data_IF_774019314064
#
_entry.id   IF_774019314064
#
_cell.length_a   1.000
_cell.length_b   1.000
_cell.length_c   1.000
_cell.angle_alpha   90.00
_cell.angle_beta   90.00
_cell.angle_gamma   90.00
#
_symmetry.space_group_name_H-M   'P 1'
#
loop_
_entity.id
_entity.type
_entity.pdbx_description
1 polymer ?
#
# COMPACT_ATOMS: atom_id res chain seq x y z
N UNK A 1 -6.69 20.56 17.06
CA UNK A 1 -6.41 21.26 15.82
C UNK A 1 -5.86 20.77 14.61
N UNK A 2 -6.43 20.02 13.44
CA UNK A 2 -5.62 19.77 12.14
C UNK A 2 -5.33 20.32 12.12
N UNK A 3 -4.00 20.37 11.82
CA UNK A 3 -3.55 21.63 10.51
C UNK A 3 -3.94 21.07 9.19
N UNK A 4 -4.71 21.58 8.75
CA UNK A 4 -4.86 21.87 7.08
C UNK A 4 -3.39 22.05 6.52
N UNK A 5 -2.89 20.59 5.98
CA UNK A 5 -2.17 20.97 4.77
C UNK A 5 -2.23 21.49 3.58
N UNK A 6 -2.17 22.76 3.25
CA UNK A 6 -1.91 23.52 2.34
C UNK A 6 -1.44 22.66 0.93
N UNK A 7 -1.46 22.70 -0.04
CA UNK A 7 -0.89 22.45 -0.95
C UNK A 7 0.07 22.69 -1.15
N UNK A 8 0.94 23.84 -0.30
CA UNK A 8 2.25 24.38 -0.67
C UNK A 8 2.92 23.55 0.70
N UNK A 9 2.43 23.37 1.50
CA UNK A 9 3.28 22.75 2.62
C UNK A 9 4.30 21.45 2.60
N UNK A 10 3.65 20.43 1.13
CA UNK A 10 4.08 19.20 1.29
C UNK A 10 4.54 19.27 -0.21
N UNK A 11 5.75 19.29 -0.48
CA UNK A 11 5.86 19.43 -2.01
C UNK A 11 7.21 18.21 -2.28
N UNK A 12 7.24 17.33 -1.28
CA UNK A 12 7.87 15.78 -1.48
C UNK A 12 6.83 15.22 -0.67
N UNK A 13 7.27 13.43 -0.95
CA UNK A 13 6.45 11.81 -0.53
C UNK A 13 7.89 11.44 -0.33
N UNK A 14 7.70 11.00 1.38
CA UNK A 14 8.93 10.04 1.49
C UNK A 14 7.92 8.37 1.71
N UNK A 15 8.16 7.28 1.18
CA UNK A 15 7.32 6.27 1.96
C UNK A 15 9.00 5.48 1.77
N UNK A 16 8.05 4.47 2.66
CA UNK A 16 8.96 2.70 2.52
C UNK A 16 8.39 1.81 1.47
N UNK A 17 9.13 1.66 0.50
CA UNK A 17 8.87 1.22 -0.99
C UNK A 17 9.29 -0.55 -1.03
N UNK A 18 8.84 -1.38 -1.23
CA UNK A 18 8.82 -2.95 -1.65
C UNK A 18 8.08 -3.42 -2.95
N UNK A 19 8.48 -3.97 -2.87
CA UNK A 19 7.86 -5.28 -4.17
C UNK A 19 8.04 -6.76 -3.69
N UNK A 20 6.74 -7.50 -3.59
CA UNK A 20 6.92 -8.72 -3.19
C UNK A 20 6.00 -9.84 -4.13
N UNK A 21 6.58 -11.01 -4.28
CA UNK A 21 6.01 -11.59 -5.32
C UNK A 21 4.68 -12.28 -4.68
N UNK A 22 3.62 -12.45 -5.21
CA UNK A 22 2.30 -13.01 -4.73
C UNK A 22 2.30 -14.58 -4.67
N UNK A 23 3.26 -15.08 -5.42
CA UNK A 23 3.14 -16.60 -5.59
C UNK A 23 3.95 -17.38 -3.96
N UNK A 24 5.16 -16.71 -4.03
CA UNK A 24 6.20 -17.13 -2.98
C UNK A 24 5.94 -16.37 -1.66
N UNK A 25 5.72 -15.31 -1.67
CA UNK A 25 5.73 -13.97 -0.50
C UNK A 25 6.96 -13.57 -0.14
N UNK A 26 8.09 -13.56 -1.41
CA UNK A 26 9.24 -13.07 -1.05
C UNK A 26 9.54 -11.99 -1.25
N UNK A 27 10.09 -10.76 -0.58
CA UNK A 27 10.40 -9.50 -0.90
C UNK A 27 11.52 -9.45 -2.47
N UNK A 28 10.97 -9.00 -3.67
CA UNK A 28 11.85 -9.28 -4.51
C UNK A 28 12.60 -7.71 -4.59
N UNK A 29 12.21 -6.63 -4.24
CA UNK A 29 12.97 -5.69 -4.17
C UNK A 29 12.56 -4.49 -2.45
N UNK A 30 13.47 -4.30 -2.08
CA UNK A 30 13.48 -3.25 -0.93
C UNK A 30 13.37 -4.51 0.43
N UNK A 31 12.90 -3.71 1.46
CA UNK A 31 12.71 -2.25 1.52
C UNK A 31 13.32 -1.16 1.55
N UNK A 32 13.01 -0.03 1.00
CA UNK A 32 13.79 1.33 0.74
C UNK A 32 13.36 2.64 1.06
N UNK A 33 13.72 3.18 1.74
CA UNK A 33 12.75 4.73 1.45
C UNK A 33 13.14 4.97 0.30
N UNK A 34 12.23 5.89 -0.59
CA UNK A 34 11.75 6.43 -1.75
C UNK A 34 11.10 7.76 -1.47
N UNK A 35 12.09 8.70 -2.04
CA UNK A 35 11.47 10.36 -1.65
C UNK A 35 11.33 11.38 -3.15
N UNK A 36 10.26 11.08 -3.65
CA UNK A 36 9.99 11.77 -4.79
C UNK A 36 9.60 13.65 -4.47
N UNK A 37 9.96 14.17 -4.91
CA UNK A 37 9.69 15.56 -5.23
C UNK A 37 8.32 15.89 -5.79
N UNK A 38 7.18 16.17 -5.59
CA UNK A 38 6.25 16.27 -6.56
C UNK A 38 6.37 17.36 -7.86
N UNK A 39 6.36 17.06 -8.99
CA UNK A 39 6.77 17.01 -10.27
C UNK A 39 8.31 17.44 -10.59
N UNK A 40 9.06 16.77 -9.54
CA UNK A 40 10.52 16.71 -9.44
C UNK A 40 10.96 16.28 -10.83
N UNK A 41 12.25 16.24 -11.20
CA UNK A 41 12.98 14.81 -11.94
C UNK A 41 12.99 13.65 -11.57
N UNK A 42 12.72 13.27 -10.52
CA UNK A 42 12.58 11.86 -10.33
C UNK A 42 11.17 11.24 -9.84
N UNK A 43 10.00 12.19 -10.00
CA UNK A 43 9.15 12.69 -10.34
C UNK A 43 8.28 12.12 -11.65
N UNK A 44 6.88 11.30 -11.74
CA UNK A 44 6.49 10.80 -13.29
C UNK A 44 5.60 11.32 -12.82
N UNK A 45 4.16 11.62 -14.13
CA UNK A 45 3.33 11.91 -14.47
C UNK A 45 2.01 10.35 -13.81
N UNK A 46 1.39 10.78 -13.27
CA UNK A 46 0.20 9.47 -13.01
C UNK A 46 -0.11 8.25 -14.46
N UNK A 47 -0.46 9.01 -15.68
CA UNK A 47 -0.61 8.30 -16.68
C UNK A 47 0.57 7.76 -17.17
N UNK A 48 1.55 8.29 -17.28
CA UNK A 48 3.10 8.03 -17.81
C UNK A 48 3.51 6.36 -16.41
N UNK A 49 3.21 6.93 -15.45
CA UNK A 49 3.56 5.69 -14.43
C UNK A 49 2.45 4.50 -14.66
N UNK A 50 1.19 4.68 -15.31
CA UNK A 50 0.29 3.43 -15.42
C UNK A 50 0.30 2.83 -16.47
N UNK A 51 0.90 3.42 -17.81
CA UNK A 51 1.68 3.19 -19.03
C UNK A 51 2.75 2.37 -19.06
N UNK A 52 3.98 2.89 -18.54
CA UNK A 52 4.88 2.03 -18.41
C UNK A 52 4.47 0.85 -17.80
N UNK A 53 3.84 1.24 -16.17
CA UNK A 53 3.33 -0.30 -15.82
C UNK A 53 2.44 -1.22 -16.43
N UNK A 54 1.89 -1.13 -17.18
CA UNK A 54 0.98 -1.92 -18.09
C UNK A 54 2.24 -2.16 -19.38
N UNK A 55 3.55 -1.59 -19.85
CA UNK A 55 4.26 -2.23 -20.26
C UNK A 55 4.93 -3.39 -19.74
N UNK A 56 5.73 -3.02 -18.70
CA UNK A 56 6.60 -4.03 -17.96
C UNK A 56 5.75 -5.21 -17.28
N UNK A 57 4.55 -5.71 -17.42
CA UNK A 57 3.94 -6.43 -16.94
C UNK A 57 4.24 -8.10 -17.08
N UNK A 58 4.44 -8.49 -18.47
CA UNK A 58 4.97 -9.42 -19.14
C UNK A 58 6.11 -9.48 -18.84
N UNK A 59 7.45 -8.60 -17.77
CA UNK A 59 8.76 -8.89 -18.25
C UNK A 59 9.06 -9.59 -16.81
N UNK A 60 10.32 -10.33 -16.96
CA UNK A 60 10.62 -11.16 -15.50
C UNK A 60 10.99 -10.28 -14.15
N UNK A 61 10.44 -10.55 -13.10
CA UNK A 61 11.43 -10.05 -12.18
C UNK A 61 12.78 -10.08 -11.85
N UNK A 62 13.56 -8.47 -11.80
CA UNK A 62 15.06 -9.12 -11.93
C UNK A 62 15.53 -9.33 -10.52
N UNK A 63 14.97 -9.57 -9.66
CA UNK A 63 15.14 -10.38 -8.30
C UNK A 63 16.16 -11.55 -8.53
N UNK A 64 16.89 -12.08 -8.23
CA UNK A 64 17.99 -12.98 -8.72
C UNK A 64 17.09 -14.47 -8.01
N UNK A 65 16.04 -14.14 -7.17
CA UNK A 65 15.57 -15.14 -6.46
C UNK A 65 14.28 -15.81 -6.86
N UNK A 66 13.75 -14.93 -8.05
CA UNK A 66 12.26 -14.62 -8.41
C UNK A 66 12.52 -15.07 -10.28
N UNK A 67 11.52 -16.33 -10.62
CA UNK A 67 11.62 -16.32 -12.13
C UNK A 67 9.73 -16.28 -12.39
N UNK A 68 9.40 -15.21 -11.76
CA UNK A 68 7.82 -15.07 -11.78
C UNK A 68 8.18 -13.82 -12.96
N UNK A 69 6.75 -13.23 -13.83
CA UNK A 69 6.51 -12.26 -14.32
C UNK A 69 6.18 -10.76 -13.53
N UNK A 70 6.12 -9.62 -13.47
CA UNK A 70 5.99 -8.48 -13.13
C UNK A 70 4.58 -8.62 -12.68
N UNK A 71 4.09 -9.14 -13.18
CA UNK A 71 2.30 -9.08 -13.40
C UNK A 71 2.02 -9.98 -12.16
N UNK A 72 2.70 -10.75 -11.23
CA UNK A 72 2.05 -11.76 -10.10
C UNK A 72 3.04 -10.95 -8.80
N UNK A 73 3.68 -9.74 -9.09
CA UNK A 73 3.80 -9.01 -7.93
C UNK A 73 2.83 -7.48 -7.33
N UNK A 74 2.96 -7.46 -6.38
CA UNK A 74 2.32 -6.02 -5.67
C UNK A 74 3.28 -5.15 -5.69
N UNK A 75 3.33 -4.05 -5.59
CA UNK A 75 4.22 -2.84 -4.66
C UNK A 75 3.55 -2.62 -3.69
N UNK A 76 4.32 -2.11 -3.18
CA UNK A 76 3.97 -1.53 -1.91
C UNK A 76 4.49 -0.11 -1.17
N UNK A 77 3.44 0.99 -0.55
CA UNK A 77 4.02 2.11 -0.69
C UNK A 77 3.78 2.44 0.79
N UNK A 78 4.61 2.53 1.86
CA UNK A 78 4.23 2.80 3.39
C UNK A 78 4.51 4.26 3.48
N UNK A 79 3.56 5.45 4.21
CA UNK A 79 3.62 6.33 4.64
C UNK A 79 3.24 6.73 5.76
N UNK A 80 4.15 6.99 6.80
CA UNK A 80 3.38 7.46 8.54
C UNK A 80 2.19 6.17 8.49
N UNK A 81 1.04 6.34 8.87
CA UNK A 81 -0.04 5.13 9.28
C UNK A 81 -0.90 4.77 8.13
N UNK A 82 -0.37 4.93 6.83
CA UNK A 82 -0.98 4.15 6.02
C UNK A 82 -0.18 3.62 4.95
N UNK A 83 -0.48 2.23 4.21
CA UNK A 83 0.26 1.34 3.51
C UNK A 83 -0.98 1.46 2.07
N UNK A 84 0.18 1.72 0.84
CA UNK A 84 -1.27 1.63 -0.33
C UNK A 84 -0.16 0.66 -0.81
N UNK A 85 -0.90 -0.44 -1.57
CA UNK A 85 -0.88 -1.37 -2.36
C UNK A 85 -1.61 -1.05 -4.19
N UNK A 86 -0.31 -1.70 -4.35
CA UNK A 86 -0.58 -1.42 -6.46
C UNK A 86 -0.58 -2.97 -6.48
N UNK A 87 -1.38 -3.29 -7.03
CA UNK A 87 -1.63 -4.54 -8.04
C UNK A 87 -1.77 -4.53 -9.45
N UNK A 88 -1.04 -4.98 -10.40
CA UNK A 88 -1.30 -5.78 -11.57
C UNK A 88 -2.12 -7.00 -11.71
N UNK A 89 -3.63 -6.71 -12.20
CA UNK A 89 -4.39 -7.83 -12.85
C UNK A 89 -4.89 -7.92 -14.58
N UNK A 90 -5.14 -8.83 -15.21
CA UNK A 90 -6.00 -9.04 -15.97
C UNK A 90 -6.93 -8.71 -16.08
N UNK A 91 -7.64 -8.24 -16.88
CA UNK A 91 -9.32 -7.43 -16.69
C UNK A 91 -9.42 -7.06 -18.68
N UNK A 92 -10.54 -7.93 -18.83
CA UNK A 92 -10.93 -7.86 -20.11
C UNK A 92 -11.60 -6.27 -20.38
N UNK A 93 -11.13 -5.36 -21.06
CA UNK A 93 -12.00 -4.05 -21.22
C UNK A 93 -13.58 -4.22 -21.87
N UNK A 94 -14.28 -3.99 -20.86
CA UNK A 94 -15.58 -4.31 -21.45
C UNK A 94 -16.04 -3.05 -22.64
N UNK A 95 -15.22 -2.06 -22.69
CA UNK A 95 -15.79 -0.38 -23.44
C UNK A 95 -14.76 -0.93 -24.98
N UNK A 96 -15.84 -1.11 -26.08
CA UNK A 96 -15.22 -1.52 -27.85
C UNK A 96 -14.27 0.03 -27.76
N UNK A 97 -13.57 -0.19 -28.36
CA UNK A 97 -12.93 1.12 -29.07
C UNK A 97 -11.77 1.99 -28.62
N UNK A 98 -12.19 1.44 -26.99
CA UNK A 98 -10.84 2.20 -25.84
C UNK A 98 -9.94 1.46 -25.25
N UNK A 99 -9.44 0.66 -26.48
CA UNK A 99 -8.15 -0.06 -25.69
C UNK A 99 -7.05 0.21 -25.68
N UNK A 100 -6.65 1.67 -26.52
CA UNK A 100 -5.48 2.28 -26.37
C UNK A 100 -5.75 3.43 -25.03
N UNK A 101 -6.76 3.90 -24.61
CA UNK A 101 -6.92 5.02 -23.81
C UNK A 101 -6.81 4.25 -22.33
N UNK A 102 -6.65 5.42 -21.26
CA UNK A 102 -6.01 4.87 -19.83
C UNK A 102 -8.24 5.12 -19.47
N UNK A 103 -8.59 4.02 -18.83
CA UNK A 103 -9.80 4.13 -18.31
C UNK A 103 -9.59 4.23 -16.93
N UNK A 104 -10.37 5.22 -16.23
CA UNK A 104 -10.46 5.36 -14.59
C UNK A 104 -12.27 4.73 -13.85
N UNK A 105 -11.67 4.17 -12.87
CA UNK A 105 -12.77 4.12 -11.57
C UNK A 105 -12.59 3.85 -10.44
N UNK A 106 -13.78 3.63 -9.57
CA UNK A 106 -12.81 3.67 -8.21
C UNK A 106 -14.43 2.83 -7.40
N UNK A 107 -13.72 1.74 -6.42
CA UNK A 107 -14.47 1.06 -5.64
C UNK A 107 -15.09 1.69 -4.38
N UNK A 108 -16.49 2.12 -3.82
CA UNK A 108 -16.20 1.88 -2.16
C UNK A 108 -16.27 0.82 -1.22
N UNK A 109 -15.18 0.58 -0.45
CA UNK A 109 -15.41 -0.62 0.17
C UNK A 109 -16.29 -0.73 1.27
N UNK A 110 -17.05 0.32 1.70
CA UNK A 110 -17.85 0.49 2.83
C UNK A 110 -19.43 0.41 2.24
N UNK A 111 -19.98 1.46 0.88
CA UNK A 111 -21.38 0.82 0.21
C UNK A 111 -21.12 0.36 -0.87
N UNK A 112 -20.15 -0.35 -1.08
CA UNK A 112 -19.78 -2.04 -2.29
C UNK A 112 -20.06 -0.84 -3.40
N UNK A 113 -20.47 0.13 -3.65
CA UNK A 113 -20.48 1.03 -5.00
C UNK A 113 -19.58 1.21 -6.10
N UNK A 114 -19.66 0.98 -7.23
CA UNK A 114 -18.75 1.43 -8.02
C UNK A 114 -19.09 2.58 -8.89
N UNK A 115 -17.97 3.98 -9.19
CA UNK A 115 -18.40 4.83 -9.75
C UNK A 115 -17.87 4.34 -11.56
N UNK A 116 -18.98 5.08 -12.56
CA UNK A 116 -18.94 4.53 -14.01
C UNK A 116 -17.22 4.51 -14.16
N UNK A 117 -17.30 3.84 -15.16
CA UNK A 117 -15.71 3.59 -15.82
C UNK A 117 -15.79 4.86 -16.86
N UNK A 118 -15.00 5.55 -16.75
CA UNK A 118 -14.77 7.19 -18.01
C UNK A 118 -13.10 6.72 -18.16
N UNK A 119 -12.80 7.56 -19.52
CA UNK A 119 -11.63 7.99 -19.34
C UNK A 119 -10.58 9.32 -18.27
N UNK A 120 -9.22 8.34 -18.45
CA UNK A 120 -8.39 9.56 -17.26
C UNK A 120 -8.87 10.98 -18.17
N UNK A 121 -8.70 11.88 -17.29
CA UNK A 121 -8.75 13.41 -17.92
C UNK A 121 -7.12 13.45 -18.11
N UNK A 122 -7.15 14.65 -18.75
CA UNK A 122 -5.33 14.89 -18.71
C UNK A 122 -5.12 15.64 -17.77
N UNK A 123 -5.28 16.33 -16.91
CA UNK A 123 -5.49 16.84 -15.69
C UNK A 123 -5.13 15.81 -14.57
N UNK A 124 -5.84 14.53 -15.19
CA UNK A 124 -5.71 13.61 -13.89
C UNK A 124 -4.20 12.64 -14.35
N UNK A 125 -4.13 12.22 -15.64
CA UNK A 125 -2.86 11.88 -16.69
C UNK A 125 -1.90 12.74 -16.39
N UNK A 126 -1.81 13.85 -16.01
CA UNK A 126 -0.31 15.01 -16.02
C UNK A 126 -0.03 15.45 -14.49
N UNK A 127 -0.90 14.55 -13.69
CA UNK A 127 -1.01 14.76 -11.80
C UNK A 127 0.40 13.79 -11.77
N UNK A 128 1.35 14.71 -10.75
CA UNK A 128 2.37 13.57 -10.35
C UNK A 128 1.98 12.36 -9.58
N UNK A 129 2.88 11.50 -9.81
CA UNK A 129 2.54 10.07 -9.03
C UNK A 129 2.94 10.10 -7.77
N UNK A 130 3.73 10.78 -6.87
CA UNK A 130 4.33 10.85 -5.58
C UNK A 130 2.92 11.91 -5.20
N UNK A 131 2.21 12.91 -5.52
CA UNK A 131 1.59 13.38 -5.33
C UNK A 131 0.13 12.41 -5.10
N UNK A 132 -0.70 11.49 -6.00
CA UNK A 132 -1.59 11.01 -6.15
C UNK A 132 -0.84 9.52 -5.50
N UNK A 133 -0.14 9.60 -4.71
CA UNK A 133 0.15 8.36 -3.55
C UNK A 133 -0.31 9.22 -2.20
N UNK A 134 0.77 10.48 -2.19
CA UNK A 134 0.16 11.43 -0.82
C UNK A 134 -1.28 11.81 -0.77
N UNK A 135 -2.09 11.81 -1.62
CA UNK A 135 -3.34 11.90 -1.52
C UNK A 135 -3.95 10.87 -0.64
N UNK A 136 -3.78 9.60 -0.57
CA UNK A 136 -4.36 8.53 -0.49
C UNK A 136 -4.01 8.19 1.02
N UNK A 137 -2.69 8.80 1.27
CA UNK A 137 -2.64 8.75 2.83
C UNK A 137 -2.99 9.43 3.54
N UNK A 138 -3.70 10.38 3.13
CA UNK A 138 -4.34 11.91 4.26
C UNK A 138 -5.74 12.01 3.94
N UNK A 139 -6.49 11.90 5.27
CA UNK A 139 -7.95 11.95 4.61
C UNK A 139 -8.35 13.18 4.41
N UNK A 140 -9.38 13.36 3.18
CA UNK A 140 -9.86 14.51 3.27
C UNK A 140 -11.39 14.47 2.97
N UNK A 141 -11.74 14.73 4.14
CA UNK A 141 -13.51 14.85 4.34
C UNK A 141 -14.32 15.90 3.73
N UNK A 142 -13.39 17.02 2.57
CA UNK A 142 -14.34 17.37 1.47
C UNK A 142 -14.46 16.94 0.32
N UNK A 143 -13.56 15.49 0.23
CA UNK A 143 -13.50 14.59 -1.09
C UNK A 143 -14.13 13.70 -0.92
N UNK A 144 -15.40 13.42 -1.56
CA UNK A 144 -16.48 12.45 -1.82
C UNK A 144 -16.60 12.01 -3.11
N UNK A 145 -16.89 10.59 -3.57
CA UNK A 145 -17.55 9.73 -4.50
C UNK A 145 -18.95 10.62 -5.27
N UNK A 146 -18.89 10.65 -6.47
CA UNK A 146 -20.02 10.46 -6.63
C UNK A 146 -21.58 9.59 -6.71
N UNK A 147 -20.80 8.88 -6.12
CA UNK A 147 -22.20 7.70 -5.85
C UNK A 147 -21.94 7.67 -3.71
N UNK A 148 -20.93 7.95 -3.10
CA UNK A 148 -21.46 7.89 -1.52
C UNK A 148 -20.48 8.94 -1.20
N UNK A 149 -21.17 9.35 0.21
CA UNK A 149 -20.46 10.75 1.31
C UNK A 149 -19.11 9.81 1.42
N UNK A 150 -18.43 8.06 1.36
CA UNK A 150 -17.42 8.02 2.23
C UNK A 150 -16.38 9.13 1.47
N UNK A 151 -14.96 8.86 2.35
CA UNK A 151 -14.15 9.66 2.12
C UNK A 151 -13.30 8.57 0.76
N UNK A 152 -13.39 9.56 -0.23
CA UNK A 152 -13.00 9.05 -1.30
C UNK A 152 -11.37 8.09 -1.34
N UNK A 153 -10.35 8.83 -0.49
CA UNK A 153 -9.06 8.47 -0.39
C UNK A 153 -8.79 7.07 0.30
N UNK A 154 -9.54 7.02 1.67
CA UNK A 154 -9.47 5.84 2.37
C UNK A 154 -10.24 5.04 1.90
N UNK A 155 -11.84 5.35 1.45
CA UNK A 155 -12.65 4.31 1.56
C UNK A 155 -12.77 3.29 0.32
N UNK A 156 -12.32 4.10 -0.83
CA UNK A 156 -12.08 3.95 -2.33
C UNK A 156 -11.09 2.43 -2.61
N UNK A 157 -11.47 1.80 -3.52
CA UNK A 157 -10.08 1.29 -4.02
C UNK A 157 -10.55 1.62 -5.70
N UNK A 158 -9.09 2.46 -5.70
CA UNK A 158 -8.97 2.88 -7.07
C UNK A 158 -8.85 2.20 -8.45
N UNK A 159 -9.17 1.90 -9.76
CA UNK A 159 -8.82 1.01 -10.84
C UNK A 159 -8.59 2.49 -11.74
N UNK A 160 -7.04 1.61 -12.59
CA UNK A 160 -7.17 2.42 -13.64
C UNK A 160 -6.96 0.90 -14.71
N UNK A 161 -7.58 0.90 -15.89
CA UNK A 161 -7.24 0.26 -16.70
C UNK A 161 -6.62 0.40 -18.06
N UNK A 162 -5.73 -0.53 -18.97
CA UNK A 162 -4.81 -0.15 -20.14
C UNK A 162 -5.03 -1.18 -21.02
N UNK A 163 -5.72 -1.29 -22.35
CA UNK A 163 -5.31 -2.54 -23.24
C UNK A 163 -6.41 -3.94 -22.25
N UNK A 164 -5.73 -5.07 -22.24
CA UNK A 164 -6.25 -6.10 -21.44
C UNK A 164 -5.96 -6.09 -19.35
N UNK A 165 -5.15 -4.85 -18.94
CA UNK A 165 -4.95 -4.94 -17.88
C UNK A 165 -5.25 -3.57 -17.16
N UNK A 166 -5.74 -4.19 -15.83
CA UNK A 166 -6.06 -3.08 -14.52
C UNK A 166 -4.83 -2.86 -13.88
N UNK A 167 -4.59 -1.78 -12.95
CA UNK A 167 -4.00 -1.53 -12.05
C UNK A 167 -4.86 -1.25 -10.90
N UNK A 168 -5.17 -1.63 -9.77
CA UNK A 168 -5.60 -0.96 -8.51
C UNK A 168 -4.86 -0.50 -7.69
N UNK A 169 -4.87 0.30 -6.66
CA UNK A 169 -4.51 0.84 -5.72
C UNK A 169 -5.52 1.13 -4.45
N UNK A 170 -5.02 0.55 -3.70
CA UNK A 170 -5.77 0.29 -2.38
C UNK A 170 -4.85 1.15 -1.16
N UNK A 171 -5.70 1.45 -0.58
CA UNK A 171 -5.28 2.09 0.66
C UNK A 171 -5.48 1.45 1.84
N UNK A 172 -4.72 1.18 2.98
CA UNK A 172 -4.93 0.59 4.46
C UNK A 172 -4.39 1.31 5.56
N UNK A 173 -5.30 1.14 6.52
CA UNK A 173 -4.20 1.70 7.98
C UNK A 173 -3.56 1.21 8.35
N UNK A 174 -2.33 0.81 8.93
CA UNK A 174 -1.39 0.02 9.47
C UNK A 174 -0.86 0.64 10.78
N UNK A 175 -1.25 -0.43 11.94
CA UNK A 175 -0.05 0.31 13.19
C UNK A 175 1.29 0.10 13.12
N UNK A 176 2.22 1.31 12.90
CA UNK A 176 3.66 1.10 12.60
C UNK A 176 4.24 0.92 13.96
N UNK A 177 5.00 0.01 14.12
CA UNK A 177 6.19 -0.63 14.97
C UNK A 177 7.24 -0.01 15.02
N UNK A 178 7.13 0.71 16.52
CA UNK A 178 8.36 1.62 17.32
C UNK A 178 9.60 0.93 17.16
N UNK A 179 10.94 1.37 16.95
CA UNK A 179 11.78 0.30 17.09
C UNK A 179 12.24 1.34 18.24
N UNK A 180 12.46 0.50 19.68
CA UNK A 180 12.58 0.96 20.97
C UNK A 180 14.33 0.34 20.71
N UNK A 181 15.32 1.61 21.12
CA UNK A 181 16.55 1.57 20.96
C UNK A 181 17.20 1.31 22.31
N UNK A 182 18.07 0.05 22.80
CA UNK A 182 18.12 -0.60 23.80
C UNK A 182 19.02 0.58 24.60
N UNK A 183 18.76 0.87 25.73
CA UNK A 183 19.65 2.46 26.28
C UNK A 183 21.46 1.56 26.12
N UNK A 184 21.86 2.74 26.09
CA UNK A 184 23.67 2.76 26.07
C UNK A 184 24.02 2.16 27.17
N UNK A 185 23.32 2.06 28.21
CA UNK A 185 24.16 0.78 29.67
C UNK A 185 22.63 0.52 30.07
N UNK A 186 23.31 -0.13 29.89
CA UNK A 186 22.37 -1.95 30.71
C UNK A 186 22.15 -1.57 32.22
N UNK A 187 20.72 -1.23 33.03
CA UNK A 187 20.74 -1.36 33.94
C UNK A 187 19.56 -2.58 34.55
N UNK A 188 20.40 -3.82 35.17
CA UNK A 188 19.78 -4.53 35.77
C UNK A 188 18.63 -4.17 36.73
N UNK A 189 17.34 -4.47 36.64
CA UNK A 189 16.69 -3.92 37.71
C UNK A 189 15.53 -5.53 38.17
N UNK A 190 16.61 -6.04 39.36
CA UNK A 190 16.06 -7.33 39.66
C UNK A 190 14.50 -7.68 40.03
N UNK A 191 13.96 -6.46 39.90
CA UNK A 191 12.65 -6.73 40.45
C UNK A 191 11.81 -6.88 39.18
N UNK A 192 12.39 -6.24 38.12
CA UNK A 192 11.56 -6.19 36.88
C UNK A 192 11.82 -7.72 36.02
N UNK A 193 13.34 -7.72 36.47
CA UNK A 193 13.87 -9.43 35.89
C UNK A 193 12.76 -10.58 37.15
N UNK A 194 12.03 -10.18 37.95
CA UNK A 194 11.90 -11.40 38.85
C UNK A 194 10.22 -11.51 38.37
N UNK A 195 9.50 -10.00 38.34
CA UNK A 195 8.44 -9.91 37.54
C UNK A 195 8.24 -10.80 36.15
N UNK A 196 9.15 -10.54 34.99
CA UNK A 196 9.10 -11.28 33.88
C UNK A 196 9.54 -12.82 34.20
N UNK A 197 10.23 -12.91 34.97
CA UNK A 197 10.73 -14.49 35.34
C UNK A 197 9.38 -15.11 35.41
N UNK A 198 8.40 -14.30 36.80
CA UNK A 198 7.13 -15.45 36.81
C UNK A 198 5.91 -15.01 36.06
N UNK A 199 5.93 -14.15 35.45
CA UNK A 199 4.76 -14.41 34.04
C UNK A 199 5.76 -15.49 33.55
N UNK A 200 6.47 -15.40 32.63
CA UNK A 200 7.56 -16.64 31.80
C UNK A 200 6.81 -17.96 32.40
N UNK A 201 7.19 -17.98 33.19
CA UNK A 201 7.06 -19.02 34.63
C UNK A 201 5.93 -19.63 34.50
N UNK A 202 4.47 -18.94 34.40
CA UNK A 202 2.99 -18.50 34.70
C UNK A 202 2.35 -19.36 33.25
N UNK A 203 2.95 -18.29 32.00
CA UNK A 203 2.56 -18.79 30.62
C UNK A 203 2.95 -20.14 30.19
N UNK A 204 4.43 -21.17 30.87
CA UNK A 204 5.17 -22.04 30.58
C UNK A 204 4.12 -23.30 30.96
N UNK A 205 3.72 -22.70 32.79
CA UNK A 205 2.66 -23.32 32.98
C UNK A 205 1.44 -23.72 32.13
N UNK A 206 1.10 -22.81 32.17
CA UNK A 206 -0.30 -22.84 31.16
C UNK A 206 -0.33 -23.17 29.94
N UNK A 207 0.48 -23.16 29.10
CA UNK A 207 1.44 -23.83 28.29
C UNK A 207 1.30 -25.46 28.35
N UNK A 208 1.48 -26.21 29.02
CA UNK A 208 2.06 -27.14 29.50
C UNK A 208 0.58 -27.93 30.22
N UNK A 209 -0.01 -27.12 31.01
CA UNK A 209 -1.65 -27.58 31.38
C UNK A 209 -2.37 -27.85 29.89
N UNK A 210 -2.07 -27.42 29.02
CA UNK A 210 -3.29 -27.40 27.61
C UNK A 210 -2.45 -28.81 26.77
N UNK A 211 -1.43 -28.61 27.05
CA UNK A 211 -0.66 -29.99 26.06
C UNK A 211 -1.23 -31.02 27.18
N UNK A 212 -1.01 -31.22 28.09
CA UNK A 212 -1.22 -32.21 28.62
C UNK A 212 -3.28 -32.75 28.67
N UNK A 213 -3.34 -31.72 28.81
CA UNK A 213 -5.20 -31.69 28.18
C UNK A 213 -5.03 -32.78 27.51
N UNK A 214 -4.39 -31.95 25.95
CA UNK A 214 -4.93 -32.53 24.73
C UNK A 214 -4.46 -34.23 24.62
N UNK A 215 -3.25 -34.67 25.36
CA UNK A 215 -2.86 -35.83 25.27
C UNK A 215 -3.58 -36.25 26.04
N UNK A 216 -4.03 -36.70 27.34
CA UNK A 216 -5.42 -37.28 28.16
C UNK A 216 -6.79 -37.47 27.84
N UNK A 217 -6.98 -36.68 26.38
CA UNK A 217 -8.02 -36.91 25.38
C UNK A 217 -7.91 -38.51 24.77
#
# INVERSE_FOLDING_TARGET
MSKMLTPFAHQKLVALVFKTCAVNQHTCMGPHFDCADFYGVDDEPLGQFLERTCDEHAASCEARHCEHANLVHYLTYTHNTTQIQMVVEHFPCPLRDCEHELLCWSYCKVCEASTPMTRLSDEAWSLSFAKFLELQCYPNSSCHSTVCEHDYFQNTVRYFALRNLAIRFHADTIEPWDILVPPTRLIIDYTQMCVLRNTEAVKLYDKNRLYWRSVCM
#
